data_IF_253712495312
#
_entry.id   IF_253712495312
#
_cell.length_a   1.000
_cell.length_b   1.000
_cell.length_c   1.000
_cell.angle_alpha   90.00
_cell.angle_beta   90.00
_cell.angle_gamma   90.00
#
_symmetry.space_group_name_H-M   'P 1'
#
loop_
_entity.id
_entity.type
_entity.pdbx_description
1 polymer ?
#
# COMPACT_ATOMS: atom_id res chain seq x y z
N UNK A 1 7.95 -14.22 -5.91
CA UNK A 1 6.94 -12.70 -6.26
C UNK A 1 5.77 -12.63 -5.88
N UNK A 2 5.02 -12.20 -5.28
CA UNK A 2 3.68 -12.24 -5.02
C UNK A 2 2.67 -11.98 -6.06
N UNK A 3 1.08 -12.75 -6.50
CA UNK A 3 0.34 -12.54 -7.45
C UNK A 3 -0.20 -11.22 -7.79
N UNK A 4 -0.70 -10.50 -6.42
CA UNK A 4 -0.67 -9.11 -6.46
C UNK A 4 0.46 -8.07 -6.89
N UNK A 5 1.56 -8.26 -6.53
CA UNK A 5 2.38 -7.51 -7.31
C UNK A 5 2.88 -7.78 -8.98
N UNK A 6 2.40 -9.18 -9.64
CA UNK A 6 2.66 -9.36 -10.63
C UNK A 6 1.40 -8.54 -11.80
N UNK A 7 -0.02 -8.25 -10.83
CA UNK A 7 -0.87 -7.94 -11.39
C UNK A 7 -0.73 -6.10 -11.60
N UNK A 8 0.14 -5.77 -10.44
CA UNK A 8 0.20 -4.37 -10.68
C UNK A 8 1.13 -3.74 -11.48
N UNK A 9 2.17 -4.94 -11.61
CA UNK A 9 3.31 -4.88 -12.95
C UNK A 9 2.80 -4.70 -14.11
N UNK A 10 1.77 -5.65 -14.19
CA UNK A 10 0.93 -5.95 -15.75
C UNK A 10 0.14 -4.74 -16.69
N UNK A 11 -0.65 -4.38 -15.06
CA UNK A 11 -1.03 -2.84 -15.26
C UNK A 11 -0.57 -1.75 -15.34
N UNK A 12 0.54 -1.46 -15.23
CA UNK A 12 1.73 -0.67 -15.43
C UNK A 12 1.61 0.27 -14.26
N UNK A 13 0.86 0.09 -13.15
CA UNK A 13 0.78 0.41 -11.82
C UNK A 13 1.75 0.87 -10.85
N UNK A 14 2.44 -0.42 -10.84
CA UNK A 14 3.95 -0.32 -10.56
C UNK A 14 4.90 -0.76 -11.47
N UNK A 15 6.15 -0.08 -11.09
CA UNK A 15 7.51 -0.08 -11.81
C UNK A 15 8.56 -0.90 -11.15
N UNK A 16 9.01 -1.56 -11.44
CA UNK A 16 10.78 -2.65 -10.92
C UNK A 16 11.77 -1.48 -11.17
N UNK A 17 12.34 -0.99 -10.30
CA UNK A 17 13.98 -0.73 -10.79
C UNK A 17 14.68 -1.71 -9.91
N UNK A 18 16.40 -1.24 -10.66
CA UNK A 18 17.25 -2.22 -10.15
C UNK A 18 17.51 -1.14 -9.30
N UNK A 19 18.68 -1.23 -8.28
CA UNK A 19 19.44 -0.60 -7.80
C UNK A 19 21.03 -1.00 -8.43
N UNK A 20 21.53 0.09 -8.86
CA UNK A 20 22.77 0.04 -9.32
C UNK A 20 23.99 -0.63 -8.48
N UNK A 21 23.74 -0.63 -7.33
CA UNK A 21 24.61 -1.66 -6.80
C UNK A 21 24.57 -3.23 -6.01
N UNK A 22 23.50 -3.27 -6.29
CA UNK A 22 22.82 -4.84 -6.10
C UNK A 22 21.77 -5.08 -6.46
N UNK A 23 21.94 -6.26 -7.86
CA UNK A 23 20.73 -6.51 -8.87
C UNK A 23 19.90 -7.61 -8.05
N UNK A 24 20.19 -8.23 -6.75
CA UNK A 24 18.96 -9.14 -6.10
C UNK A 24 18.18 -8.06 -5.14
N UNK A 25 18.02 -6.91 -4.81
CA UNK A 25 16.87 -6.18 -4.57
C UNK A 25 16.23 -5.37 -5.77
N UNK A 26 15.68 -5.67 -5.54
CA UNK A 26 13.98 -5.09 -6.48
C UNK A 26 12.97 -4.35 -5.67
N UNK A 27 13.51 -3.02 -6.06
CA UNK A 27 12.62 -1.63 -5.73
C UNK A 27 11.47 -1.57 -6.33
N UNK A 28 10.41 -1.69 -5.79
CA UNK A 28 8.73 -1.24 -6.74
C UNK A 28 8.76 -0.02 -5.91
N UNK A 29 8.35 0.89 -6.91
CA UNK A 29 7.85 1.74 -7.22
C UNK A 29 6.46 1.91 -8.09
N UNK A 30 5.56 2.89 -7.21
CA UNK A 30 4.55 3.29 -8.04
C UNK A 30 4.75 4.01 -9.17
N UNK A 31 4.36 4.04 -10.39
CA UNK A 31 4.02 4.57 -11.95
C UNK A 31 3.21 6.02 -11.44
N UNK A 32 3.60 6.63 -12.42
CA UNK A 32 2.57 7.93 -12.63
C UNK A 32 0.53 7.85 -12.22
N UNK A 33 0.46 6.44 -13.06
CA UNK A 33 -0.80 5.69 -13.12
C UNK A 33 -1.05 5.43 -11.86
N UNK A 34 -0.47 4.16 -11.14
CA UNK A 34 -0.53 3.66 -9.85
C UNK A 34 -0.41 5.06 -8.91
N UNK A 35 0.31 6.20 -8.75
CA UNK A 35 0.15 7.40 -8.04
C UNK A 35 -1.66 8.11 -7.74
N UNK A 36 -1.70 7.98 -8.73
CA UNK A 36 -3.33 9.29 -9.64
C UNK A 36 -4.17 8.06 -8.48
N UNK A 37 -3.99 6.57 -8.55
CA UNK A 37 -5.22 5.43 -7.90
C UNK A 37 -4.64 5.78 -6.62
N UNK A 38 -3.60 5.58 -6.09
CA UNK A 38 -3.19 5.62 -4.99
C UNK A 38 -3.50 7.28 -3.99
N UNK A 39 -3.24 8.18 -4.64
CA UNK A 39 -4.16 9.57 -3.66
C UNK A 39 -5.49 9.48 -4.10
N UNK A 40 -6.15 8.79 -4.83
CA UNK A 40 -7.54 8.34 -4.73
C UNK A 40 -8.00 7.62 -3.79
N UNK A 41 -7.45 6.47 -3.63
CA UNK A 41 -8.16 5.17 -2.63
C UNK A 41 -7.47 5.35 -0.82
N UNK A 42 -6.27 6.20 -0.76
CA UNK A 42 -5.51 6.49 0.42
C UNK A 42 -6.16 6.72 1.02
N UNK A 43 -6.68 8.25 0.81
CA UNK A 43 -7.29 8.90 2.05
C UNK A 43 -8.72 8.31 2.32
N UNK A 44 -9.73 7.45 1.15
CA UNK A 44 -10.70 6.66 1.78
C UNK A 44 -10.18 6.21 2.79
N UNK A 45 -9.64 4.89 2.28
CA UNK A 45 -8.77 3.70 3.23
C UNK A 45 -8.30 4.28 4.40
N UNK A 46 -7.84 5.51 5.10
CA UNK A 46 -7.35 5.84 6.23
C UNK A 46 -8.70 6.48 6.86
N UNK A 47 -9.50 6.62 5.91
CA UNK A 47 -10.76 7.63 6.69
C UNK A 47 -11.89 6.34 7.54
N UNK A 48 -11.49 5.40 6.64
CA UNK A 48 -12.32 3.83 7.14
C UNK A 48 -11.61 3.63 8.32
N UNK A 49 -10.05 3.46 8.40
CA UNK A 49 -9.46 2.83 9.27
C UNK A 49 -9.60 3.93 10.67
N UNK A 50 -9.60 4.74 10.82
CA UNK A 50 -9.79 6.27 11.58
C UNK A 50 -11.14 5.97 12.43
N UNK A 51 -12.89 5.54 11.52
CA UNK A 51 -13.78 5.07 11.65
C UNK A 51 -14.19 3.95 12.92
N UNK A 52 -13.10 2.65 11.92
CA UNK A 52 -13.04 1.59 12.73
C UNK A 52 -12.07 1.20 13.67
N UNK A 53 -11.34 2.66 14.48
CA UNK A 53 -10.83 2.42 15.34
C UNK A 53 -10.86 3.14 16.46
N UNK A 54 -11.85 4.52 16.02
CA UNK A 54 -12.58 5.05 16.70
C UNK A 54 -13.97 4.42 17.52
N UNK A 55 -13.98 3.44 16.69
CA UNK A 55 -15.46 2.48 17.34
C UNK A 55 -15.11 1.83 18.44
N UNK A 56 -14.02 1.53 18.16
CA UNK A 56 -13.23 0.22 18.85
C UNK A 56 -12.68 1.00 19.99
N UNK A 57 -12.24 2.29 20.00
CA UNK A 57 -11.55 3.09 21.34
C UNK A 57 -12.32 3.20 21.98
N UNK A 58 -13.76 2.90 22.45
CA UNK A 58 -15.29 3.22 23.10
C UNK A 58 -15.12 2.21 23.42
N UNK A 59 -14.40 0.83 22.90
CA UNK A 59 -14.43 -0.52 23.29
C UNK A 59 -13.58 -1.44 23.85
N UNK A 60 -12.35 -0.72 23.76
CA UNK A 60 -11.01 -1.44 24.40
C UNK A 60 -10.02 -2.09 22.63
N UNK A 61 -9.74 -0.69 22.10
CA UNK A 61 -8.97 -0.52 21.09
C UNK A 61 -7.11 -0.92 21.41
N UNK A 62 -7.09 -0.76 22.78
CA UNK A 62 -5.55 -0.48 23.36
C UNK A 62 -5.18 -1.75 23.65
N UNK A 63 -6.20 -3.02 23.52
CA UNK A 63 -5.16 -4.39 23.99
C UNK A 63 -4.80 -5.36 22.51
N UNK A 64 -5.69 -4.81 21.28
CA UNK A 64 -5.41 -5.71 19.67
C UNK A 64 -4.31 -4.96 19.15
N UNK A 65 -3.84 -4.27 19.14
CA UNK A 65 -2.94 -3.85 18.56
C UNK A 65 -1.10 -3.80 19.15
N UNK A 66 -1.28 -4.34 20.36
CA UNK A 66 0.22 -4.56 20.74
C UNK A 66 0.29 -6.05 20.88
#
# INVERSE_FOLDING_TARGET
MSRAVQALLATRRVVRSYDKGDRRRSVLRLSALGRGVYTRVAPLALGYERRLLDALSTSDAGRCIA
#
